data_IF_991249264278
#
_entry.id   IF_991249264278
#
_cell.length_a   1.000
_cell.length_b   1.000
_cell.length_c   1.000
_cell.angle_alpha   90.00
_cell.angle_beta   90.00
_cell.angle_gamma   90.00
#
_symmetry.space_group_name_H-M   'P 1'
#
loop_
_entity.id
_entity.type
_entity.pdbx_description
1 polymer ?
#
# COMPACT_ATOMS: atom_id res chain seq x y z
N UNK A 1 -22.13 -5.45 -24.32
CA UNK A 1 -21.46 -5.83 -25.29
C UNK A 1 -20.33 -6.24 -24.64
N UNK A 2 -19.77 -7.72 -25.22
CA UNK A 2 -18.61 -8.72 -24.79
C UNK A 2 -17.20 -7.71 -25.05
N UNK A 3 -16.92 -7.42 -24.90
CA UNK A 3 -15.43 -6.93 -25.71
C UNK A 3 -14.45 -8.06 -24.86
N UNK A 4 -14.17 -8.90 -25.88
CA UNK A 4 -12.90 -9.78 -25.98
C UNK A 4 -12.04 -9.14 -25.39
N UNK A 5 -11.09 -9.84 -24.73
CA UNK A 5 -9.39 -9.25 -23.88
C UNK A 5 -8.33 -9.29 -25.17
N UNK A 6 -8.55 -8.07 -25.77
CA UNK A 6 -7.23 -8.22 -27.08
C UNK A 6 -6.05 -7.79 -26.07
N UNK A 7 -5.03 -8.09 -26.60
CA UNK A 7 -3.51 -7.25 -25.63
C UNK A 7 -3.42 -5.93 -25.56
N UNK A 8 -4.51 -5.15 -25.90
CA UNK A 8 -4.42 -3.34 -25.15
C UNK A 8 -5.05 -3.39 -24.45
N UNK A 9 -5.60 -4.28 -23.61
CA UNK A 9 -6.41 -3.86 -22.34
C UNK A 9 -5.31 -3.40 -20.86
N UNK A 10 -5.67 -2.42 -20.30
CA UNK A 10 -4.71 -1.93 -19.23
C UNK A 10 -5.34 -2.28 -18.36
N UNK A 11 -4.83 -2.99 -16.72
CA UNK A 11 -5.73 -3.23 -16.08
C UNK A 11 -5.40 -2.54 -14.16
N UNK A 12 -6.13 -2.21 -14.00
CA UNK A 12 -5.18 -1.75 -12.14
C UNK A 12 -5.13 -2.60 -11.33
N UNK A 13 -3.24 -2.89 -11.07
CA UNK A 13 -2.78 -3.90 -10.88
C UNK A 13 -2.97 -3.92 -9.43
N UNK A 14 -3.84 -3.34 -8.61
CA UNK A 14 -3.82 -3.01 -7.25
C UNK A 14 -2.44 -3.90 -5.99
N UNK A 15 -2.96 -4.74 -5.26
CA UNK A 15 -1.49 -5.14 -4.56
C UNK A 15 -0.44 -5.57 -5.28
N UNK A 16 -1.12 -6.07 -6.48
CA UNK A 16 -0.11 -6.81 -7.16
C UNK A 16 1.13 -5.85 -7.78
N UNK A 17 1.00 -4.75 -7.34
CA UNK A 17 2.21 -3.59 -7.33
C UNK A 17 3.44 -4.04 -6.20
N UNK A 18 2.21 -4.77 -5.28
CA UNK A 18 4.09 -4.96 -3.77
C UNK A 18 4.56 -5.99 -4.37
N UNK A 19 4.70 -7.02 -5.29
CA UNK A 19 5.52 -7.93 -5.78
C UNK A 19 6.56 -6.74 -6.10
N UNK A 20 6.50 -6.29 -7.07
CA UNK A 20 6.86 -5.34 -8.51
C UNK A 20 8.14 -3.66 -7.54
N UNK A 21 7.09 -3.32 -6.30
CA UNK A 21 8.05 -3.10 -5.43
C UNK A 21 9.05 -3.43 -4.62
N UNK A 22 9.19 -4.85 -4.36
CA UNK A 22 9.72 -5.84 -3.59
C UNK A 22 11.49 -5.76 -4.63
N UNK A 23 10.93 -6.17 -6.25
CA UNK A 23 11.85 -6.39 -7.32
C UNK A 23 12.72 -5.21 -7.34
N UNK A 24 12.06 -4.44 -7.16
CA UNK A 24 12.72 -2.60 -7.17
C UNK A 24 13.79 -2.43 -6.31
N UNK A 25 13.51 -3.11 -4.66
CA UNK A 25 13.85 -2.88 -3.65
C UNK A 25 14.92 -3.65 -4.18
N UNK A 26 15.24 -5.56 -4.63
CA UNK A 26 16.59 -6.03 -4.30
C UNK A 26 17.01 -5.71 -5.93
N UNK A 27 16.67 -4.58 -6.50
CA UNK A 27 17.58 -4.40 -7.58
C UNK A 27 18.71 -3.24 -6.95
N UNK A 28 18.19 -2.38 -6.02
CA UNK A 28 18.88 -1.35 -5.35
C UNK A 28 20.12 -1.52 -4.01
N UNK A 29 19.44 -2.97 -4.15
CA UNK A 29 20.06 -4.11 -2.90
C UNK A 29 21.19 -4.15 -3.81
N UNK A 30 20.89 -5.00 -4.74
CA UNK A 30 21.95 -5.28 -5.48
C UNK A 30 23.26 -4.10 -6.29
N UNK A 31 22.35 -3.34 -6.39
CA UNK A 31 23.33 -2.05 -6.95
C UNK A 31 24.57 -1.71 -5.55
N UNK A 32 24.37 -2.31 -3.96
CA UNK A 32 24.89 -1.55 -2.98
C UNK A 32 24.05 -0.44 -2.56
N UNK A 33 23.36 -0.23 -2.72
CA UNK A 33 22.69 1.38 -2.22
C UNK A 33 21.81 1.44 -1.29
N UNK A 34 21.36 0.37 -0.68
CA UNK A 34 20.58 -0.28 0.68
C UNK A 34 20.84 -1.59 0.75
N UNK A 35 20.62 -2.04 1.71
CA UNK A 35 20.94 -3.58 2.49
C UNK A 35 19.36 -3.76 2.97
N UNK A 36 19.22 -5.17 3.12
CA UNK A 36 18.03 -5.37 4.07
C UNK A 36 17.74 -5.45 5.66
N UNK A 37 19.27 -5.32 5.88
CA UNK A 37 19.09 -5.09 7.51
C UNK A 37 19.03 -3.33 7.72
N UNK A 38 19.77 -2.79 7.01
CA UNK A 38 19.15 -1.33 7.09
C UNK A 38 18.40 -1.11 7.77
N UNK A 39 18.51 -0.42 8.73
CA UNK A 39 17.02 0.41 9.88
C UNK A 39 16.40 1.44 9.02
N UNK A 40 14.98 1.18 8.91
CA UNK A 40 14.24 2.67 7.95
C UNK A 40 14.85 4.18 8.34
N UNK A 41 14.76 3.80 9.54
CA UNK A 41 15.55 5.33 10.48
C UNK A 41 16.43 6.28 9.76
N UNK A 42 17.56 5.12 9.29
CA UNK A 42 18.93 5.56 8.51
C UNK A 42 18.65 6.26 7.22
N UNK A 43 17.16 6.14 6.30
CA UNK A 43 16.58 7.14 5.42
C UNK A 43 15.72 8.07 5.89
N UNK A 44 14.72 7.38 7.25
CA UNK A 44 13.51 8.42 7.21
C UNK A 44 13.79 8.26 8.61
N UNK A 45 14.58 9.43 9.20
CA UNK A 45 14.80 9.36 10.57
C UNK A 45 13.72 9.11 11.97
N UNK A 46 12.74 9.45 11.19
CA UNK A 46 11.30 9.98 12.21
C UNK A 46 10.86 8.40 12.84
N UNK A 47 11.57 7.37 11.85
CA UNK A 47 11.42 6.30 12.14
C UNK A 47 12.24 5.83 13.72
N UNK A 48 13.27 6.25 13.89
CA UNK A 48 14.39 5.94 14.88
C UNK A 48 13.34 5.81 16.48
N UNK A 49 12.49 6.17 16.63
CA UNK A 49 11.64 6.55 18.09
C UNK A 49 10.20 6.18 18.31
N UNK A 50 10.06 5.52 17.16
CA UNK A 50 8.42 4.82 16.96
C UNK A 50 8.06 3.85 17.67
N UNK A 51 6.99 4.37 19.08
CA UNK A 51 6.50 3.16 19.46
C UNK A 51 5.72 2.18 19.44
N UNK A 52 5.02 1.71 20.07
CA UNK A 52 4.53 0.35 19.38
C UNK A 52 3.30 0.30 20.65
N UNK A 53 1.87 0.19 20.33
CA UNK A 53 0.59 -0.40 20.82
C UNK A 53 0.45 -1.53 20.46
N UNK A 54 0.61 -2.38 21.68
CA UNK A 54 0.33 -3.50 21.30
C UNK A 54 -1.18 -4.62 21.24
N UNK A 55 -1.20 -5.43 19.93
CA UNK A 55 -2.27 -5.17 19.33
C UNK A 55 -3.27 -4.23 18.43
N UNK A 56 -2.45 -3.00 18.65
CA UNK A 56 -3.31 -1.66 18.04
C UNK A 56 -4.14 -1.25 18.73
N UNK A 57 -4.14 -1.46 20.31
CA UNK A 57 -5.08 -0.65 21.03
C UNK A 57 -4.23 0.51 21.76
N UNK A 58 -5.03 1.29 22.69
CA UNK A 58 -4.49 2.42 23.47
C UNK A 58 -4.83 2.04 24.77
N UNK A 59 -5.84 1.10 24.81
CA UNK A 59 -6.03 0.86 26.17
C UNK A 59 -4.85 0.27 27.17
N UNK A 60 -3.53 0.30 26.82
CA UNK A 60 -2.52 0.00 27.18
C UNK A 60 -1.10 0.82 26.75
N UNK A 61 -0.39 0.87 28.04
CA UNK A 61 0.76 1.66 27.69
C UNK A 61 1.80 1.67 26.32
N UNK A 62 2.09 2.51 25.56
CA UNK A 62 3.10 2.30 24.49
C UNK A 62 4.49 1.93 24.68
N UNK A 63 4.90 0.78 24.55
CA UNK A 63 6.07 0.26 24.86
C UNK A 63 7.09 0.84 24.00
N UNK A 64 8.47 0.50 24.09
CA UNK A 64 9.16 0.51 23.07
C UNK A 64 9.70 -0.15 22.29
N UNK A 65 10.27 0.04 21.06
CA UNK A 65 9.99 -0.75 20.01
C UNK A 65 11.47 -1.59 20.76
N UNK A 66 11.84 -2.44 20.28
CA UNK A 66 12.97 -3.52 21.05
C UNK A 66 14.38 -3.96 20.31
N UNK A 67 14.07 -3.60 18.36
CA UNK A 67 15.02 -2.70 17.63
C UNK A 67 14.43 -2.15 16.86
N UNK A 68 14.91 -1.66 15.88
CA UNK A 68 14.46 -0.89 15.25
C UNK A 68 13.85 -1.86 13.75
N UNK A 69 13.02 -0.91 13.10
CA UNK A 69 12.35 -1.23 11.91
C UNK A 69 13.17 -1.45 10.39
N UNK A 70 13.30 -2.88 10.23
CA UNK A 70 14.29 -2.66 8.91
C UNK A 70 13.77 -2.52 7.74
N UNK A 71 14.47 -2.16 6.63
CA UNK A 71 13.83 -2.95 4.95
C UNK A 71 13.18 -3.96 5.08
N UNK A 72 13.81 -5.40 5.64
CA UNK A 72 13.35 -6.38 5.85
C UNK A 72 12.39 -6.96 5.96
N UNK A 73 12.10 -5.91 7.33
CA UNK A 73 10.62 -6.10 8.15
C UNK A 73 9.82 -5.03 6.99
N UNK A 74 9.42 -4.54 6.44
CA UNK A 74 9.07 -3.59 5.27
C UNK A 74 8.73 -4.82 4.21
N UNK A 75 9.99 -5.68 3.52
CA UNK A 75 9.47 -6.68 2.47
C UNK A 75 8.58 -7.47 2.88
N UNK A 76 8.88 -8.14 4.09
CA UNK A 76 8.02 -9.18 4.64
C UNK A 76 6.59 -8.59 5.60
N UNK A 77 6.11 -7.49 5.37
CA UNK A 77 5.20 -7.10 6.16
C UNK A 77 5.17 -8.06 7.32
N UNK A 78 6.63 -7.54 8.67
CA UNK A 78 6.88 -7.92 9.53
C UNK A 78 7.44 -6.71 10.72
N UNK A 79 6.92 -5.33 9.97
CA UNK A 79 7.50 -4.54 10.00
C UNK A 79 6.61 -3.88 11.71
N UNK A 80 5.30 -4.02 11.83
CA UNK A 80 4.51 -3.79 12.79
C UNK A 80 3.80 -2.61 12.58
N UNK A 81 3.71 -2.39 11.24
CA UNK A 81 2.82 -1.36 10.93
C UNK A 81 1.46 -1.63 10.28
N UNK A 82 0.51 -1.10 10.07
CA UNK A 82 -1.01 -1.99 9.99
C UNK A 82 -2.04 -1.31 8.69
N UNK A 83 -3.05 -1.31 8.24
CA UNK A 83 -3.81 -0.26 7.25
C UNK A 83 -4.73 0.37 8.23
N UNK A 84 -5.42 1.22 7.79
CA UNK A 84 -6.44 1.65 8.45
C UNK A 84 -7.73 1.00 8.45
N UNK A 85 -8.40 1.09 9.48
CA UNK A 85 -9.97 0.28 9.52
C UNK A 85 -10.73 0.68 8.73
N UNK A 86 -11.07 -0.29 7.85
CA UNK A 86 -12.54 -0.54 6.56
C UNK A 86 -11.26 -0.82 5.54
N UNK A 87 -10.42 -0.92 5.41
CA UNK A 87 -9.22 -2.09 4.49
C UNK A 87 -8.66 -3.43 5.51
N UNK A 88 -7.89 -3.48 5.92
CA UNK A 88 -7.89 -4.98 6.43
C UNK A 88 -6.93 -4.50 8.33
N UNK A 89 -6.86 -3.12 8.47
CA UNK A 89 -6.39 -2.71 9.72
C UNK A 89 -7.60 -2.88 11.13
N UNK A 90 -7.45 -3.40 12.32
CA UNK A 90 -8.30 -3.12 13.40
C UNK A 90 -7.57 -2.89 14.54
N UNK A 91 -8.58 -1.89 15.24
CA UNK A 91 -7.77 -1.81 16.85
C UNK A 91 -8.02 -0.14 16.27
N UNK A 92 -6.92 0.43 17.49
CA UNK A 92 -7.61 1.90 17.71
C UNK A 92 -6.45 2.80 17.11
N UNK A 93 -4.91 1.80 16.32
CA UNK A 93 -4.34 2.31 15.76
C UNK A 93 -4.34 2.52 14.15
N UNK A 94 -5.44 1.43 13.90
CA UNK A 94 -6.17 1.23 12.62
C UNK A 94 -7.18 2.58 12.11
N UNK A 95 -7.98 2.41 13.57
CA UNK A 95 -8.92 3.74 13.45
C UNK A 95 -8.29 5.56 13.52
N UNK A 96 -7.49 5.41 14.07
CA UNK A 96 -6.55 6.44 13.79
C UNK A 96 -6.24 6.68 12.83
N UNK A 97 -5.37 5.42 11.85
CA UNK A 97 -5.19 6.07 10.71
C UNK A 97 -6.42 6.21 9.37
N UNK A 98 -7.10 5.76 9.36
CA UNK A 98 -8.87 6.40 9.42
C UNK A 98 -8.98 8.20 8.99
N UNK A 99 -9.06 8.05 10.73
CA UNK A 99 -9.34 9.14 10.98
C UNK A 99 -8.57 10.13 10.18
N UNK A 100 -6.80 10.19 10.03
CA UNK A 100 -6.27 11.04 9.35
C UNK A 100 -6.01 11.06 7.91
N UNK A 101 -6.82 9.94 7.03
CA UNK A 101 -6.92 9.87 6.15
C UNK A 101 -5.55 9.12 5.54
N UNK A 102 -5.15 8.29 6.26
CA UNK A 102 -3.82 7.69 6.01
C UNK A 102 -4.41 6.34 5.55
N UNK A 103 -4.17 6.33 3.69
CA UNK A 103 -4.69 4.95 3.13
C UNK A 103 -5.89 4.35 3.50
N UNK A 104 -6.70 5.37 3.22
CA UNK A 104 -8.62 5.30 3.13
C UNK A 104 -8.57 4.67 1.75
N UNK A 105 -9.98 3.90 1.41
CA UNK A 105 -10.23 3.69 0.39
C UNK A 105 -11.07 5.00 -0.37
N UNK A 106 -11.15 6.23 0.78
CA UNK A 106 -11.63 7.41 0.03
C UNK A 106 -10.41 8.09 -0.29
N UNK A 107 -9.43 8.37 0.25
CA UNK A 107 -8.24 8.90 0.13
C UNK A 107 -7.50 8.52 -1.21
N UNK A 108 -7.37 7.27 -1.36
CA UNK A 108 -7.36 6.26 -2.76
C UNK A 108 -8.28 6.22 -3.70
N UNK A 109 -9.11 6.91 -4.06
CA UNK A 109 -10.33 6.75 -4.85
C UNK A 109 -10.10 8.31 -5.43
N UNK A 110 -9.60 9.41 -4.24
CA UNK A 110 -9.69 10.49 -4.63
C UNK A 110 -8.80 11.71 -4.92
N UNK A 111 -7.87 10.87 -4.85
CA UNK A 111 -5.87 11.06 -5.39
C UNK A 111 -5.82 12.18 -4.08
N UNK A 112 -6.40 12.45 -2.87
CA UNK A 112 -5.96 13.37 -2.39
C UNK A 112 -4.94 12.88 -1.41
N UNK A 113 -4.64 11.67 -1.86
CA UNK A 113 -3.04 11.64 -0.45
C UNK A 113 -1.92 12.30 -0.87
N UNK A 114 -2.04 13.21 -1.28
CA UNK A 114 -0.59 13.93 -1.08
C UNK A 114 0.79 13.37 -1.85
N UNK A 115 1.68 13.57 -1.79
CA UNK A 115 3.01 13.17 -2.24
C UNK A 115 2.96 11.72 -0.83
N UNK A 116 3.99 11.00 -1.40
CA UNK A 116 4.42 10.02 -0.67
C UNK A 116 5.22 10.27 0.65
N UNK A 117 5.67 10.96 0.56
CA UNK A 117 6.53 11.38 1.59
C UNK A 117 6.12 12.18 2.67
N UNK A 118 4.69 13.26 2.64
CA UNK A 118 3.89 13.42 3.47
C UNK A 118 2.69 12.39 4.19
N UNK A 119 2.50 11.00 3.16
CA UNK A 119 2.04 10.06 3.64
C UNK A 119 3.11 9.42 4.97
N UNK A 120 4.16 9.15 4.74
CA UNK A 120 4.77 8.52 5.24
C UNK A 120 5.56 9.15 6.77
N UNK A 121 5.76 10.52 6.39
CA UNK A 121 5.60 11.49 7.59
C UNK A 121 5.00 11.58 8.49
N UNK A 122 2.87 11.53 8.51
CA UNK A 122 2.33 11.28 8.98
C UNK A 122 2.31 9.87 9.66
N UNK A 123 2.47 8.65 8.83
CA UNK A 123 3.07 7.33 9.17
C UNK A 123 3.94 7.29 10.48
N UNK A 124 5.26 7.78 10.25
CA UNK A 124 5.68 7.30 11.56
C UNK A 124 5.87 8.26 12.76
N UNK A 125 4.61 8.90 12.60
CA UNK A 125 4.21 9.59 14.07
C UNK A 125 2.90 8.81 14.96
N UNK A 126 2.87 7.55 14.11
CA UNK A 126 2.01 6.64 14.61
C UNK A 126 2.66 5.07 14.88
N UNK A 127 1.47 4.82 16.17
CA UNK A 127 2.58 3.49 16.75
C UNK A 127 2.60 2.44 15.86
N UNK A 128 3.60 1.98 15.84
CA UNK A 128 3.30 -0.03 15.48
C UNK A 128 2.06 -0.70 16.08
N UNK A 129 1.84 -1.61 15.52
CA UNK A 129 0.96 -2.24 16.68
C UNK A 129 1.33 -3.87 17.19
N UNK A 130 2.28 -4.09 16.59
CA UNK A 130 3.51 -5.23 17.11
C UNK A 130 4.86 -5.03 17.22
N UNK A 131 5.88 -5.59 18.14
CA UNK A 131 7.08 -5.46 17.74
C UNK A 131 7.75 -5.57 16.65
N UNK A 132 8.95 -5.43 15.85
CA UNK A 132 9.30 -5.29 14.31
C UNK A 132 9.57 -6.95 14.29
N UNK A 133 9.50 -7.70 13.19
CA UNK A 133 9.62 -9.04 13.00
C UNK A 133 8.70 -10.00 13.89
N UNK A 134 7.90 -9.74 15.00
CA UNK A 134 6.87 -10.77 15.77
C UNK A 134 6.17 -11.18 14.76
N UNK A 135 5.70 -10.28 14.15
CA UNK A 135 4.20 -10.98 13.45
C UNK A 135 4.09 -10.57 11.90
N UNK A 136 3.46 -11.29 11.41
CA UNK A 136 3.06 -10.72 9.94
C UNK A 136 1.50 -10.08 9.97
N UNK A 137 1.79 -8.93 9.92
CA UNK A 137 0.37 -8.01 9.16
C UNK A 137 1.07 -7.16 7.97
N UNK A 138 -0.40 -7.49 7.42
CA UNK A 138 -0.68 -6.72 5.93
C UNK A 138 -0.79 -5.49 5.99
N UNK A 139 0.02 -4.73 5.59
CA UNK A 139 0.12 -3.44 5.60
C UNK A 139 0.86 -2.34 4.87
N UNK A 140 0.77 -1.11 4.69
CA UNK A 140 1.20 0.13 4.33
C UNK A 140 2.79 0.12 4.26
N UNK A 141 3.35 -0.94 4.58
CA UNK A 141 4.75 -1.22 4.68
C UNK A 141 5.39 -1.36 3.30
N UNK A 142 4.86 -1.47 2.15
CA UNK A 142 5.55 -1.06 0.88
C UNK A 142 4.99 -0.02 0.54
N UNK A 143 4.23 1.11 0.79
CA UNK A 143 4.63 2.49 0.80
C UNK A 143 5.73 3.39 1.30
N UNK A 144 6.10 2.93 2.62
CA UNK A 144 7.33 3.00 3.49
C UNK A 144 8.64 2.94 2.66
N UNK A 145 8.58 1.91 1.78
CA UNK A 145 9.82 1.54 0.69
C UNK A 145 9.97 2.48 -0.38
N UNK A 146 8.44 2.52 -0.65
CA UNK A 146 8.30 3.26 -1.49
C UNK A 146 9.44 4.52 -1.34
N UNK A 147 9.17 5.12 -0.33
CA UNK A 147 9.66 6.36 0.17
C UNK A 147 10.81 6.16 0.24
N UNK A 148 11.59 5.22 0.85
CA UNK A 148 12.91 4.97 0.75
C UNK A 148 13.77 4.77 -0.34
N UNK A 149 13.07 3.78 -1.71
CA UNK A 149 13.56 4.33 -2.76
C UNK A 149 13.89 5.34 -3.21
N UNK A 150 12.54 6.50 -2.95
CA UNK A 150 13.07 7.70 -3.50
C UNK A 150 13.85 8.26 -3.01
N UNK A 151 14.40 8.04 -1.51
CA UNK A 151 15.20 8.71 -0.69
C UNK A 151 16.56 8.58 -1.24
N UNK A 152 16.89 7.11 -1.46
CA UNK A 152 18.07 6.61 -1.77
C UNK A 152 18.61 6.64 -3.09
N UNK A 153 17.30 6.71 -4.02
CA UNK A 153 17.69 7.25 -5.96
C UNK A 153 17.63 8.68 -6.06
N UNK A 154 17.53 9.71 -5.17
CA UNK A 154 17.02 11.50 -5.68
C UNK A 154 16.16 11.38 -6.85
N UNK A 155 15.17 10.50 -6.92
CA UNK A 155 14.38 10.11 -8.02
C UNK A 155 13.00 9.88 -7.30
N UNK A 156 11.98 10.65 -8.03
CA UNK A 156 10.53 10.08 -7.78
C UNK A 156 9.95 8.29 -8.67
N UNK A 157 8.91 7.86 -7.08
CA UNK A 157 9.30 6.27 -7.15
C UNK A 157 8.50 5.96 -8.84
N UNK A 158 7.70 6.43 -9.54
CA UNK A 158 7.40 6.39 -10.71
C UNK A 158 8.56 6.69 -11.77
N UNK A 159 9.14 7.35 -11.68
CA UNK A 159 10.58 7.35 -12.96
C UNK A 159 11.18 5.98 -12.27
N UNK A 160 11.75 5.78 -11.10
CA UNK A 160 12.33 4.71 -10.36
C UNK A 160 11.98 3.07 -10.95
N UNK A 161 10.42 3.17 -11.06
CA UNK A 161 10.20 1.89 -11.77
C UNK A 161 10.45 1.84 -12.80
N UNK A 162 9.77 2.95 -14.03
CA UNK A 162 10.05 2.97 -15.12
C UNK A 162 11.20 2.55 -15.99
N UNK A 163 12.31 3.22 -15.23
CA UNK A 163 13.86 3.15 -15.75
C UNK A 163 14.30 1.79 -15.01
N UNK A 164 13.96 1.32 -14.21
CA UNK A 164 14.44 0.47 -13.26
C UNK A 164 13.48 -1.30 -13.76
N UNK A 165 12.68 -1.25 -13.88
CA UNK A 165 11.70 -2.40 -14.38
C UNK A 165 10.82 -2.21 -15.49
N UNK A 166 10.08 -1.06 -15.72
CA UNK A 166 9.09 -0.92 -17.36
C UNK A 166 9.68 -0.95 -18.18
N UNK A 167 10.69 -0.23 -18.45
CA UNK A 167 11.60 -0.25 -19.90
C UNK A 167 12.29 -1.03 -20.27
N UNK A 168 13.57 -1.80 -19.29
CA UNK A 168 14.25 -3.15 -19.27
C UNK A 168 13.15 -4.06 -19.93
N UNK A 169 12.31 -4.09 -18.91
CA UNK A 169 11.34 -5.41 -19.39
C UNK A 169 10.03 -5.15 -20.34
N UNK A 170 10.23 -4.29 -21.17
CA UNK A 170 9.31 -3.85 -22.41
C UNK A 170 7.88 -3.95 -22.20
N UNK A 171 7.51 -3.28 -20.64
CA UNK A 171 6.27 -3.05 -19.86
C UNK A 171 5.69 -1.86 -20.37
N UNK A 172 5.50 -1.61 -21.92
CA UNK A 172 5.49 -0.30 -22.16
C UNK A 172 3.48 0.21 -21.94
N UNK A 173 2.75 -0.50 -21.28
CA UNK A 173 1.41 -0.16 -21.08
C UNK A 173 1.63 -0.06 -18.79
N UNK A 174 2.67 -0.19 -18.43
CA UNK A 174 2.49 0.19 -17.22
C UNK A 174 3.15 1.26 -16.73
N UNK A 175 2.46 1.99 -15.52
CA UNK A 175 2.40 3.20 -15.34
C UNK A 175 1.59 3.43 -13.88
N UNK A 176 2.44 4.39 -13.27
CA UNK A 176 1.55 5.27 -11.88
C UNK A 176 0.17 5.48 -12.19
N UNK A 177 0.05 6.48 -13.48
CA UNK A 177 -0.84 6.87 -13.89
C UNK A 177 -0.97 7.02 -15.44
N UNK A 178 -2.43 6.75 -15.63
CA UNK A 178 -2.69 6.23 -16.86
C UNK A 178 -2.98 7.60 -17.80
N UNK A 179 -1.86 7.57 -19.09
CA UNK A 179 -2.39 8.82 -20.29
C UNK A 179 -3.47 9.00 -20.35
N UNK A 180 -4.30 10.15 -20.91
CA UNK A 180 -5.56 10.58 -21.32
C UNK A 180 -5.65 9.71 -22.33
N UNK A 181 -5.07 9.69 -23.41
CA UNK A 181 -5.27 8.73 -24.54
C UNK A 181 -5.35 7.19 -24.26
N UNK A 182 -4.97 6.30 -23.31
CA UNK A 182 -4.89 5.64 -22.93
C UNK A 182 -5.94 4.89 -21.66
N UNK A 183 -6.91 6.15 -21.41
CA UNK A 183 -8.26 5.97 -20.63
C UNK A 183 -9.19 4.81 -21.14
N UNK A 184 -9.35 5.44 -22.18
CA UNK A 184 -10.35 4.35 -23.07
C UNK A 184 -10.00 2.59 -23.05
N UNK A 185 -8.65 2.24 -22.92
CA UNK A 185 -7.69 1.09 -22.41
C UNK A 185 -8.19 0.38 -21.32
N UNK A 186 -8.61 1.06 -20.30
CA UNK A 186 -8.62 0.76 -18.79
C UNK A 186 -9.59 -0.20 -18.70
N UNK A 187 -9.38 -1.62 -18.09
CA UNK A 187 -10.54 -2.46 -18.21
C UNK A 187 -11.56 -1.57 -16.47
N UNK A 188 -12.88 -2.05 -16.96
CA UNK A 188 -14.03 -1.99 -15.83
C UNK A 188 -13.93 -2.89 -14.86
N UNK A 189 -13.69 -2.55 -13.45
CA UNK A 189 -13.33 -2.88 -12.44
C UNK A 189 -15.33 -2.94 -11.99
N UNK A 190 -15.61 -4.70 -11.93
CA UNK A 190 -16.81 -4.81 -11.41
C UNK A 190 -16.65 -5.20 -10.59
N UNK A 191 -17.94 -4.64 -8.86
CA UNK A 191 -17.95 -5.40 -8.19
C UNK A 191 -19.31 -6.66 -8.20
N UNK A 192 -19.04 -7.93 -7.54
CA UNK A 192 -19.99 -8.67 -7.95
C UNK A 192 -21.13 -8.48 -6.63
N UNK A 193 -22.32 -8.58 -7.42
CA UNK A 193 -23.24 -8.57 -6.23
C UNK A 193 -23.31 -10.15 -5.50
N UNK A 194 -22.96 -10.37 -4.76
CA UNK A 194 -23.22 -11.30 -3.84
C UNK A 194 -24.38 -11.74 -3.45
N UNK A 195 -25.61 -12.02 -3.75
CA UNK A 195 -26.51 -12.27 -3.16
C UNK A 195 -26.21 -13.71 -1.82
N UNK A 196 -26.28 -12.94 -0.45
CA UNK A 196 -26.02 -13.83 0.42
C UNK A 196 -26.98 -14.96 -0.07
N UNK A 197 -27.27 -15.77 -0.10
CA UNK A 197 -28.09 -17.32 0.14
C UNK A 197 -27.85 -17.84 1.67
N UNK A 198 -28.70 -17.79 2.26
CA UNK A 198 -28.51 -18.75 3.67
C UNK A 198 -28.33 -20.26 2.93
N UNK A 199 -26.48 -20.64 3.44
CA UNK A 199 -26.20 -21.81 3.34
C UNK A 199 -26.62 -22.43 4.89
N UNK A 200 -27.47 -23.27 5.32
CA UNK A 200 -27.36 -23.83 6.94
C UNK A 200 -26.19 -24.53 6.70
N UNK A 201 -25.48 -24.18 7.98
CA UNK A 201 -24.35 -24.46 8.30
C UNK A 201 -23.31 -22.92 8.34
N UNK A 202 -22.97 -22.50 9.60
CA UNK A 202 -22.14 -21.37 9.79
C UNK A 202 -21.07 -20.82 9.45
N UNK A 203 -21.41 -20.89 7.68
CA UNK A 203 -20.33 -19.55 7.08
C UNK A 203 -20.86 -18.39 6.69
N UNK A 204 -20.48 -17.94 7.41
CA UNK A 204 -20.35 -15.96 6.83
C UNK A 204 -19.59 -16.23 6.05
N UNK A 205 -20.60 -15.83 4.82
CA UNK A 205 -20.07 -15.46 3.27
C UNK A 205 -20.15 -14.33 3.41
N UNK A 206 -19.29 -13.51 3.15
CA UNK A 206 -18.83 -12.11 3.25
C UNK A 206 -20.24 -11.25 2.62
N UNK A 207 -20.78 -10.45 2.64
CA UNK A 207 -21.46 -9.66 2.30
C UNK A 207 -20.59 -8.53 1.81
N UNK A 208 -20.07 -8.48 0.09
CA UNK A 208 -19.69 -7.31 -0.34
C UNK A 208 -20.50 -5.73 -0.16
N UNK A 209 -20.16 -5.10 0.61
CA UNK A 209 -20.29 -3.71 0.85
C UNK A 209 -21.70 -2.98 0.06
N UNK A 210 -22.48 -3.62 1.03
CA UNK A 210 -24.20 -3.31 1.17
C UNK A 210 -23.84 -1.56 1.51
N UNK A 211 -23.93 -0.82 0.22
CA UNK A 211 -24.18 0.35 0.36
C UNK A 211 -23.20 1.34 -0.53
N UNK A 212 -22.69 0.62 -1.93
CA UNK A 212 -22.01 1.73 -2.57
C UNK A 212 -22.75 1.31 -3.46
N UNK A 213 -22.94 3.13 -4.07
CA UNK A 213 -23.99 3.26 -5.17
C UNK A 213 -23.65 2.53 -6.67
N UNK A 214 -24.68 2.33 -7.28
CA UNK A 214 -24.37 1.66 -8.84
C UNK A 214 -23.82 2.21 -9.59
N UNK A 215 -22.88 3.47 -9.46
CA UNK A 215 -22.23 4.30 -9.94
C UNK A 215 -20.72 3.40 -10.34
N UNK A 216 -20.70 3.77 -11.73
CA UNK A 216 -19.22 2.88 -12.27
C UNK A 216 -17.86 3.84 -11.62
N UNK A 217 -16.86 3.41 -10.83
CA UNK A 217 -16.21 3.83 -10.23
C UNK A 217 -14.68 4.33 -11.15
N UNK A 218 -14.37 5.17 -11.36
CA UNK A 218 -13.39 5.28 -11.95
C UNK A 218 -12.19 5.55 -10.98
N UNK A 219 -11.27 4.48 -11.07
CA UNK A 219 -10.27 4.03 -10.14
C UNK A 219 -9.29 5.35 -10.86
N UNK A 220 -8.57 6.22 -10.01
CA UNK A 220 -7.50 7.19 -10.21
C UNK A 220 -7.30 7.74 -11.43
N UNK A 221 -8.37 8.36 -11.81
CA UNK A 221 -8.68 8.99 -13.43
C UNK A 221 -9.57 10.23 -12.79
N UNK A 222 -8.59 11.69 -11.95
CA UNK A 222 -8.81 12.87 -11.79
C UNK A 222 -8.36 13.04 -12.90
N UNK A 223 -9.29 14.11 -13.97
CA UNK A 223 -8.85 14.66 -14.50
C UNK A 223 -8.41 16.72 -14.18
N UNK A 224 -7.06 16.55 -13.28
CA UNK A 224 -5.88 17.44 -13.25
C UNK A 224 -4.84 17.09 -13.32
#
# INVERSE_FOLDING_TARGET
EKIEPDGEIIYAMMSMTKPLMGLLVLTLVEDGVLKLEDPVSKYIPEFANIGVAPGGSYDVPLEQTRREVTIFDLMTHTSGLTYSSGITGFGDVADAYRDLGLMTLESIASSQWGDLEAQVEKLSQMPLVSQPGEKFIYSVSMDVLGRVAEVVSEQPLAQLFRSRLFEPLGMNSSAFRLATENQGRLARVYQPQIRTYPIPGNYNRYEPFAGLPKKEKNWGLSDK
#
